data_IF_765131656456
#
_entry.id   IF_765131656456
#
_cell.length_a   1.000
_cell.length_b   1.000
_cell.length_c   1.000
_cell.angle_alpha   90.00
_cell.angle_beta   90.00
_cell.angle_gamma   90.00
#
_symmetry.space_group_name_H-M   'P 1'
#
loop_
_entity.id
_entity.type
_entity.pdbx_description
1 polymer ?
#
# COMPACT_ATOMS: atom_id res chain seq x y z
N UNK A 1 11.59 12.49 1.80
CA UNK A 1 11.01 11.56 1.36
C UNK A 1 9.56 11.93 0.28
N UNK A 2 9.25 10.98 -0.66
CA UNK A 2 8.84 11.51 -1.60
C UNK A 2 7.55 10.26 -1.70
N UNK A 3 6.24 11.03 -1.92
CA UNK A 3 5.10 10.05 -2.40
C UNK A 3 5.47 9.21 -3.63
N UNK A 4 5.39 8.23 -4.22
CA UNK A 4 5.36 7.70 -4.80
C UNK A 4 4.42 6.31 -5.02
N UNK A 5 4.23 5.58 -6.17
CA UNK A 5 3.04 4.49 -6.75
C UNK A 5 3.98 3.46 -6.04
N UNK A 6 3.49 2.19 -5.04
CA UNK A 6 3.78 1.50 -4.78
C UNK A 6 3.38 0.02 -5.69
N UNK A 7 4.53 -0.82 -6.02
CA UNK A 7 4.07 -1.83 -7.12
C UNK A 7 4.12 -3.43 -6.18
N UNK A 8 4.29 -4.02 -7.11
CA UNK A 8 4.39 -5.29 -7.02
C UNK A 8 5.35 -5.99 -6.30
N UNK A 9 6.65 -5.21 -6.41
CA UNK A 9 7.97 -5.17 -5.99
C UNK A 9 8.38 -4.51 -4.05
N UNK A 10 6.75 -4.28 -3.96
CA UNK A 10 7.06 -3.55 -2.77
C UNK A 10 6.03 -4.21 -1.79
N UNK A 11 5.53 -4.92 -2.62
CA UNK A 11 4.83 -6.42 -1.14
C UNK A 11 5.50 -6.34 0.14
N UNK A 12 6.57 -7.08 0.06
CA UNK A 12 7.45 -7.66 1.17
C UNK A 12 7.31 -6.32 2.23
N UNK A 13 7.68 -4.96 1.85
CA UNK A 13 7.39 -3.81 2.21
C UNK A 13 6.42 -3.29 2.95
N UNK A 14 5.07 -3.42 2.23
CA UNK A 14 4.02 -3.26 2.85
C UNK A 14 3.38 -4.28 3.74
N UNK A 15 3.91 -5.52 3.42
CA UNK A 15 3.39 -6.48 4.46
C UNK A 15 4.34 -6.32 6.13
N UNK A 16 5.33 -6.09 5.92
CA UNK A 16 6.70 -5.05 7.08
C UNK A 16 5.83 -4.23 7.83
N UNK A 17 5.30 -2.98 6.88
CA UNK A 17 4.91 -2.23 7.18
C UNK A 17 3.36 -2.41 8.14
N UNK A 18 2.64 -3.35 7.59
CA UNK A 18 1.39 -4.07 8.17
C UNK A 18 1.44 -4.78 9.44
N UNK A 19 2.96 -5.07 9.45
CA UNK A 19 2.91 -5.75 11.08
C UNK A 19 3.67 -4.85 11.59
N UNK A 20 4.21 -3.94 11.37
CA UNK A 20 4.57 -2.80 12.18
C UNK A 20 3.72 -2.02 13.08
N UNK A 21 2.25 -2.16 12.51
CA UNK A 21 0.87 -2.07 13.37
C UNK A 21 -0.23 -2.53 13.34
N UNK A 22 0.05 -3.90 13.52
CA UNK A 22 -0.52 -5.09 14.24
C UNK A 22 -1.12 -5.86 13.21
N UNK A 23 -1.37 -4.89 11.82
CA UNK A 23 -1.98 -5.86 10.60
C UNK A 23 -1.36 -6.79 9.94
N UNK A 24 -2.61 -8.37 9.67
CA UNK A 24 -1.83 -9.26 9.04
C UNK A 24 -2.07 -9.68 8.04
N UNK A 25 -1.64 -8.89 7.14
CA UNK A 25 -1.55 -8.51 6.05
C UNK A 25 -1.13 -9.80 4.99
N UNK A 26 -1.32 -11.13 4.32
CA UNK A 26 -0.70 -11.18 3.59
C UNK A 26 -0.15 -10.86 2.02
N UNK A 27 0.63 -12.18 1.19
CA UNK A 27 0.84 -12.16 -0.05
C UNK A 27 -0.05 -11.71 -0.48
N UNK A 28 -0.99 -12.70 -1.02
CA UNK A 28 -2.52 -13.11 -1.72
C UNK A 28 -3.58 -11.37 -1.35
N UNK A 29 -3.27 -10.78 -0.04
CA UNK A 29 -4.19 -9.95 0.11
C UNK A 29 -3.51 -8.57 -0.28
N UNK A 30 -2.37 -8.23 -0.35
CA UNK A 30 -1.49 -6.98 -0.96
C UNK A 30 -1.49 -7.65 -2.41
N UNK A 31 -1.47 -8.30 -2.94
CA UNK A 31 -1.52 -8.71 -4.71
C UNK A 31 -2.72 -8.20 -5.15
N UNK A 32 -3.95 -8.65 -3.90
CA UNK A 32 -5.27 -8.49 -4.46
C UNK A 32 -5.36 -7.16 -4.95
N UNK A 33 -5.24 -6.63 -3.58
CA UNK A 33 -5.37 -4.75 -3.81
C UNK A 33 -4.15 -4.25 -4.59
N UNK A 34 -2.90 -4.67 -5.20
CA UNK A 34 -2.53 -3.92 -5.89
C UNK A 34 -3.01 -4.20 -7.80
N UNK A 35 -3.89 -5.08 -7.67
CA UNK A 35 -4.46 -5.54 -9.19
C UNK A 35 -5.54 -5.14 -8.84
N UNK A 36 -6.40 -4.44 -7.95
CA UNK A 36 -7.49 -3.43 -7.97
C UNK A 36 -7.71 -2.18 -7.34
N UNK A 37 -6.74 -1.90 -7.42
CA UNK A 37 -6.19 -0.19 -6.84
C UNK A 37 -4.75 0.61 -7.71
N UNK A 38 -4.72 2.07 -6.70
CA UNK A 38 -3.60 2.26 -6.96
C UNK A 38 -2.93 2.47 -5.21
N UNK A 39 -2.07 2.53 -5.08
CA UNK A 39 -1.17 2.40 -3.54
C UNK A 39 -0.21 3.44 -3.85
N UNK A 40 -0.23 4.29 -2.60
CA UNK A 40 0.86 5.23 -2.58
C UNK A 40 1.35 5.55 -1.49
N UNK A 41 2.48 5.41 -1.36
CA UNK A 41 3.48 5.44 -0.25
C UNK A 41 4.32 6.49 -0.18
N UNK A 42 5.70 6.03 0.85
CA UNK A 42 6.60 6.66 1.15
C UNK A 42 7.65 5.77 1.29
N UNK A 43 9.13 5.74 0.43
CA UNK A 43 9.87 5.07 0.81
C UNK A 43 11.22 5.79 1.43
N UNK A 44 11.97 5.51 2.32
CA UNK A 44 13.00 6.19 3.55
C UNK A 44 14.15 5.59 2.21
N UNK A 45 15.32 6.34 2.73
CA UNK A 45 16.66 6.72 2.17
C UNK A 45 17.23 4.84 1.80
N UNK A 46 16.93 4.07 2.75
CA UNK A 46 17.28 2.58 2.47
C UNK A 46 15.90 1.52 1.64
N UNK A 47 15.26 2.55 0.89
CA UNK A 47 14.10 2.05 -0.04
C UNK A 47 13.28 1.05 0.82
N UNK A 48 12.91 1.28 1.96
CA UNK A 48 11.72 0.57 2.62
C UNK A 48 10.76 1.56 2.72
N UNK A 49 9.30 0.95 2.42
CA UNK A 49 8.17 1.22 2.68
C UNK A 49 7.70 1.60 4.12
N UNK A 50 7.40 3.27 3.92
CA UNK A 50 7.13 3.53 5.72
C UNK A 50 6.15 4.09 5.98
N UNK A 51 5.05 3.93 4.62
CA UNK A 51 3.21 4.47 4.70
C UNK A 51 2.70 4.19 3.60
N UNK A 52 1.48 3.89 3.79
CA UNK A 52 0.83 3.63 2.17
C UNK A 52 -0.53 4.15 2.30
N UNK A 53 -1.34 4.38 1.14
CA UNK A 53 -2.73 4.24 1.07
C UNK A 53 -3.01 3.54 -0.33
N UNK A 54 -4.04 3.11 -0.33
CA UNK A 54 -4.70 2.23 -1.35
C UNK A 54 -6.00 3.53 -2.11
N UNK A 55 -5.78 3.25 -3.28
CA UNK A 55 -6.96 4.46 -3.89
C UNK A 55 -7.75 3.17 -4.73
N UNK A 56 -8.90 3.14 -4.05
CA UNK A 56 -9.82 2.05 -4.98
C UNK A 56 -11.09 2.61 -5.37
N UNK A 57 -10.99 2.97 -6.69
CA UNK A 57 -12.19 3.07 -7.84
C UNK A 57 -13.55 2.34 -7.04
N UNK A 58 -14.34 3.16 -7.19
CA UNK A 58 -16.54 2.81 -6.55
C UNK A 58 -16.96 3.76 -7.36
N UNK A 59 -17.32 2.89 -8.72
CA UNK A 59 -18.19 3.25 -9.73
C UNK A 59 -17.23 4.34 -10.61
N UNK A 60 -17.72 5.46 -11.34
CA UNK A 60 -16.91 5.79 -12.29
C UNK A 60 -16.10 7.08 -11.48
N UNK A 61 -16.78 7.97 -10.44
CA UNK A 61 -16.60 9.22 -10.54
C UNK A 61 -16.72 9.77 -8.51
N UNK A 62 -15.69 8.18 -8.04
CA UNK A 62 -15.69 7.67 -6.76
C UNK A 62 -14.48 6.97 -6.17
N UNK A 63 -14.06 7.00 -5.40
CA UNK A 63 -12.97 6.16 -4.77
C UNK A 63 -12.79 6.37 -3.24
N UNK A 64 -12.84 5.14 -2.60
CA UNK A 64 -12.26 4.75 -1.82
C UNK A 64 -11.13 4.56 -0.67
N UNK A 65 -10.65 5.08 0.14
CA UNK A 65 -9.36 4.89 0.87
C UNK A 65 -9.38 3.84 1.66
N UNK A 66 -8.12 3.38 1.74
CA UNK A 66 -8.20 2.24 2.31
C UNK A 66 -6.64 1.93 2.59
N UNK A 67 -6.20 0.54 3.67
CA UNK A 67 -4.74 0.26 3.87
C UNK A 67 -4.04 1.78 4.20
N UNK A 68 -4.72 2.83 5.30
CA UNK A 68 -4.06 3.82 5.13
C UNK A 68 -3.19 3.61 6.70
N UNK A 69 -2.00 3.47 6.45
CA UNK A 69 -0.34 3.67 7.71
C UNK A 69 0.21 4.92 7.14
N UNK A 70 0.40 5.41 8.42
CA UNK A 70 1.17 7.38 8.14
C UNK A 70 2.02 6.98 9.14
#
# INVERSE_FOLDING_TARGET
MKLQMLTHQDIDGIIRLSQSVGWDYDQAEVTTILNSSKVFGHKNEANEVVSSAAIIPYGEKTASIGMVIV
#
